data_IF_649376498511
#
_entry.id   IF_649376498511
#
_cell.length_a   1.000
_cell.length_b   1.000
_cell.length_c   1.000
_cell.angle_alpha   90.00
_cell.angle_beta   90.00
_cell.angle_gamma   90.00
#
_symmetry.space_group_name_H-M   'P 1'
#
loop_
_entity.id
_entity.type
_entity.pdbx_description
1 polymer ?
#
# COMPACT_ATOMS: atom_id res chain seq x y z
N UNK A 1 -3.18 0.47 10.80
CA UNK A 1 -2.89 0.06 12.27
C UNK A 1 -1.14 -0.05 12.35
N UNK A 2 -0.55 -1.45 11.52
CA UNK A 2 0.76 -1.43 11.64
C UNK A 2 1.85 -0.75 11.03
N UNK A 3 1.44 -0.18 9.84
CA UNK A 3 2.46 0.94 9.00
C UNK A 3 2.00 2.24 10.10
N UNK A 4 0.77 2.74 10.25
CA UNK A 4 0.42 3.82 11.53
C UNK A 4 1.77 3.96 12.87
N UNK A 5 1.88 3.02 13.39
CA UNK A 5 2.79 2.97 14.49
C UNK A 5 4.29 2.59 14.38
N UNK A 6 4.69 2.07 13.13
CA UNK A 6 5.74 1.54 13.50
C UNK A 6 7.02 1.96 11.83
N UNK A 7 5.81 2.93 10.85
CA UNK A 7 6.94 3.15 9.95
C UNK A 7 8.12 3.88 10.07
N UNK A 8 8.59 4.68 11.18
CA UNK A 8 9.95 5.20 11.50
C UNK A 8 10.65 4.04 11.86
N UNK A 9 10.32 2.30 11.88
CA UNK A 9 11.48 1.36 12.00
C UNK A 9 10.88 0.78 10.66
N UNK A 10 10.09 0.73 9.61
CA UNK A 10 10.37 -0.33 8.69
C UNK A 10 11.32 0.14 7.56
N UNK A 11 12.32 -1.06 7.08
CA UNK A 11 13.20 -0.80 6.70
C UNK A 11 13.40 -1.02 5.08
N UNK A 12 12.18 -2.00 5.04
CA UNK A 12 12.03 -2.55 3.92
C UNK A 12 10.60 -3.01 3.40
N UNK A 13 10.52 -3.17 2.04
CA UNK A 13 9.06 -3.41 1.70
C UNK A 13 9.18 -4.61 0.93
N UNK A 14 8.31 -6.04 1.13
CA UNK A 14 8.55 -6.99 0.31
C UNK A 14 6.88 -6.84 -0.22
N UNK A 15 6.46 -6.98 -0.80
CA UNK A 15 5.24 -7.37 -1.94
C UNK A 15 4.89 -8.51 -2.17
N UNK A 16 4.23 -9.11 -0.89
CA UNK A 16 3.56 -10.55 -1.14
C UNK A 16 2.12 -10.74 -1.03
N UNK A 17 1.71 -11.30 -1.93
CA UNK A 17 0.02 -11.45 -1.61
C UNK A 17 -0.34 -13.40 -1.06
N UNK A 18 -1.50 -13.19 -0.41
CA UNK A 18 -1.83 -14.08 0.22
C UNK A 18 -3.61 -13.90 0.04
N UNK A 19 -4.25 -15.24 -0.10
CA UNK A 19 -5.75 -15.24 0.58
C UNK A 19 -6.16 -15.90 1.46
N UNK A 20 -6.84 -15.70 2.25
CA UNK A 20 -8.02 -16.66 3.55
C UNK A 20 -9.22 -16.87 3.08
N UNK A 21 -9.06 -18.30 2.56
CA UNK A 21 -11.20 -18.84 2.62
C UNK A 21 -11.10 -20.06 3.14
N UNK A 22 -11.67 -19.79 4.94
CA UNK A 22 -11.50 -20.23 5.90
C UNK A 22 -13.13 -21.54 5.21
N UNK A 23 -12.57 -22.79 6.02
CA UNK A 23 -13.04 -23.80 5.97
C UNK A 23 -13.15 -24.37 7.06
N UNK A 24 -14.75 -25.47 7.78
CA UNK A 24 -14.43 -26.07 8.97
C UNK A 24 -13.81 -27.27 9.29
N UNK A 25 -12.57 -27.77 8.23
CA UNK A 25 -11.69 -28.72 8.14
C UNK A 25 -10.39 -28.88 8.37
N UNK A 26 -10.23 -27.32 8.56
CA UNK A 26 -8.44 -26.68 8.64
C UNK A 26 -8.86 -25.52 9.60
N UNK A 27 -7.82 -25.31 10.72
CA UNK A 27 -7.24 -24.15 11.24
C UNK A 27 -6.29 -23.78 11.05
N UNK A 28 -6.12 -22.64 11.74
CA UNK A 28 -5.19 -21.35 11.52
C UNK A 28 -3.76 -21.94 10.88
N UNK A 29 -3.14 -23.22 11.41
CA UNK A 29 -1.90 -23.53 11.12
C UNK A 29 -1.81 -24.54 9.83
N UNK A 30 -3.24 -24.91 8.83
CA UNK A 30 -3.16 -25.28 7.85
C UNK A 30 -3.54 -26.79 7.62
N UNK A 31 -3.44 -27.61 8.81
CA UNK A 31 -3.94 -28.88 9.25
C UNK A 31 -3.33 -30.01 8.11
N UNK A 32 -1.38 -29.80 8.04
CA UNK A 32 -0.69 -30.49 7.47
C UNK A 32 -1.27 -30.69 6.10
N UNK A 33 -2.39 -29.77 5.53
CA UNK A 33 -2.50 -30.19 3.87
C UNK A 33 -1.64 -29.33 2.84
N UNK A 34 -1.53 -30.03 1.99
CA UNK A 34 -0.84 -29.73 0.30
C UNK A 34 -1.26 -28.10 0.22
N UNK A 35 -0.21 -27.29 0.06
CA UNK A 35 -0.38 -25.67 -0.45
C UNK A 35 -1.96 -25.57 -0.88
N UNK A 36 -2.12 -26.20 -2.81
CA UNK A 36 -3.59 -25.74 -3.06
C UNK A 36 -4.68 -26.02 -1.94
N UNK A 37 -4.33 -26.81 -0.93
CA UNK A 37 -6.00 -27.52 0.16
C UNK A 37 -6.21 -26.56 1.16
N UNK A 38 -4.68 -25.46 1.43
CA UNK A 38 -5.11 -24.57 2.37
C UNK A 38 -6.12 -23.42 2.73
N UNK A 39 -6.43 -23.14 3.59
CA UNK A 39 -7.03 -22.35 3.87
C UNK A 39 -6.62 -20.87 3.81
N UNK A 40 -5.37 -20.80 3.82
CA UNK A 40 -4.14 -19.89 3.69
C UNK A 40 -3.54 -19.97 2.51
N UNK A 41 -3.68 -19.55 1.43
CA UNK A 41 -2.28 -19.47 0.40
C UNK A 41 -1.63 -18.38 -0.08
N UNK A 42 -0.65 -18.45 -0.49
CA UNK A 42 0.56 -17.58 -0.66
C UNK A 42 -0.30 -17.45 -2.20
N UNK A 43 -0.41 -16.50 -3.10
CA UNK A 43 -0.65 -15.62 -4.57
C UNK A 43 0.20 -14.59 -4.93
N UNK A 44 0.23 -15.42 -6.31
CA UNK A 44 0.69 -14.01 -7.07
C UNK A 44 -0.21 -12.88 -6.86
N UNK A 45 0.96 -11.62 -7.04
CA UNK A 45 -0.07 -10.22 -6.69
C UNK A 45 -0.97 -10.12 -7.25
N UNK A 46 -2.46 -9.33 -6.57
CA UNK A 46 -3.74 -9.11 -7.29
C UNK A 46 -4.77 -10.26 -7.30
N UNK A 47 -4.22 -12.30 -7.29
CA UNK A 47 -4.98 -12.69 -7.34
C UNK A 47 -5.37 -12.91 -5.91
N UNK A 48 -4.86 -12.53 -5.06
CA UNK A 48 -5.13 -12.93 -3.27
C UNK A 48 -6.21 -11.59 -2.77
N UNK A 49 -5.62 -11.03 -1.74
CA UNK A 49 -6.68 -10.31 -0.47
C UNK A 49 -5.65 -9.06 -0.18
N UNK A 50 -4.53 -9.07 0.03
CA UNK A 50 -3.84 -7.94 0.51
C UNK A 50 -4.31 -6.88 -0.62
N UNK A 51 -4.60 -5.61 0.45
CA UNK A 51 -4.96 -4.72 0.11
C UNK A 51 -3.62 -3.39 0.00
N UNK A 52 -3.35 -3.87 -1.08
CA UNK A 52 -2.17 -3.24 -1.67
C UNK A 52 -2.58 -1.46 -1.99
N UNK A 53 -3.14 -1.02 -2.33
CA UNK A 53 -3.80 0.48 -2.69
C UNK A 53 -3.42 1.29 -1.07
N UNK A 54 -3.96 0.64 -0.09
CA UNK A 54 -4.21 0.92 1.47
C UNK A 54 -2.63 1.00 2.06
N UNK A 55 -1.43 -0.05 1.57
CA UNK A 55 -0.36 -0.30 1.92
C UNK A 55 0.89 1.08 1.61
N UNK A 56 0.19 1.14 -0.10
CA UNK A 56 1.33 2.04 -0.71
C UNK A 56 0.96 3.08 -0.26
N UNK A 57 -0.38 3.72 -0.18
CA UNK A 57 -1.27 4.89 0.65
C UNK A 57 -0.46 5.56 1.81
N UNK A 58 -0.18 4.49 2.47
CA UNK A 58 0.59 4.80 4.01
C UNK A 58 2.14 5.10 3.62
N UNK A 59 2.59 3.88 2.59
CA UNK A 59 3.69 4.32 2.65
C UNK A 59 4.23 5.60 2.29
N UNK A 60 3.52 5.82 1.07
CA UNK A 60 3.57 7.05 0.97
C UNK A 60 3.21 8.35 1.80
N UNK A 61 2.07 8.34 3.05
CA UNK A 61 1.99 9.32 3.36
C UNK A 61 2.96 9.40 4.57
N UNK A 62 4.12 8.42 5.05
CA UNK A 62 4.95 8.61 6.03
C UNK A 62 5.99 8.21 5.27
N UNK A 63 6.17 9.18 3.79
CA UNK A 63 7.66 9.30 3.63
C UNK A 63 8.38 7.85 3.34
N UNK A 64 8.16 6.97 3.25
CA UNK A 64 8.83 5.77 2.73
C UNK A 64 10.02 5.49 1.84
N UNK A 65 11.08 5.74 1.95
CA UNK A 65 12.07 5.59 0.65
C UNK A 65 12.74 4.57 -0.36
N UNK A 66 12.19 3.21 0.24
CA UNK A 66 12.87 2.21 -0.16
C UNK A 66 12.10 1.31 -1.24
N UNK A 67 12.47 -0.06 -1.25
CA UNK A 67 11.86 -0.62 -2.67
C UNK A 67 11.14 -1.51 -2.05
N UNK A 68 10.24 -1.52 -3.25
CA UNK A 68 8.75 -2.35 -3.44
C UNK A 68 9.69 -3.75 -4.04
N UNK A 69 9.79 -4.39 -3.08
CA UNK A 69 10.50 -5.52 -3.52
C UNK A 69 9.82 -6.97 -3.56
N UNK A 70 8.98 -7.34 -5.14
CA UNK A 70 8.33 -8.49 -5.17
C UNK A 70 8.79 -9.59 -4.72
N UNK A 71 8.03 -10.68 -3.22
CA UNK A 71 8.49 -11.60 -2.91
C UNK A 71 7.58 -12.62 -3.40
N UNK A 72 7.57 -13.42 -4.72
CA UNK A 72 7.06 -14.22 -5.22
C UNK A 72 6.51 -15.95 -4.90
N UNK A 73 5.33 -16.34 -4.12
CA UNK A 73 5.09 -17.76 -4.05
C UNK A 73 3.64 -17.73 -4.40
N UNK A 74 3.47 -18.40 -4.89
CA UNK A 74 1.91 -19.05 -6.08
C UNK A 74 1.96 -20.80 -5.98
N UNK A 75 0.86 -20.96 -4.86
CA UNK A 75 0.95 -22.68 -5.44
C UNK A 75 0.24 -22.44 -6.54
N UNK A 76 -0.30 -21.90 -7.89
CA UNK A 76 -1.06 -22.25 -8.67
C UNK A 76 -0.48 -21.81 -10.31
N UNK A 77 0.34 -20.42 -9.79
CA UNK A 77 0.81 -20.15 -11.17
C UNK A 77 2.03 -20.08 -11.07
N UNK A 78 2.62 -20.04 -12.69
CA UNK A 78 3.72 -20.23 -12.74
C UNK A 78 4.72 -19.23 -12.35
N UNK A 79 5.97 -19.41 -11.90
CA UNK A 79 6.63 -18.13 -11.26
C UNK A 79 7.57 -17.39 -12.45
N UNK A 80 7.99 -17.79 -13.66
CA UNK A 80 8.01 -16.91 -14.88
C UNK A 80 6.85 -16.22 -14.78
N UNK A 81 5.40 -15.99 -15.09
CA UNK A 81 3.77 -15.58 -15.32
C UNK A 81 4.02 -15.11 -14.50
N UNK A 82 4.15 -15.42 -13.08
CA UNK A 82 4.52 -14.27 -12.07
C UNK A 82 4.79 -13.52 -11.94
N UNK A 83 6.48 -13.06 -12.16
CA UNK A 83 7.83 -12.04 -12.54
C UNK A 83 6.63 -11.31 -13.51
N UNK A 84 6.00 -11.49 -14.52
CA UNK A 84 6.32 -10.69 -15.52
C UNK A 84 5.02 -9.83 -15.56
N UNK A 85 3.89 -10.74 -14.84
CA UNK A 85 2.91 -9.44 -14.30
C UNK A 85 2.78 -8.43 -13.01
N UNK A 86 3.85 -9.62 -11.97
CA UNK A 86 4.18 -8.45 -10.73
C UNK A 86 4.93 -7.65 -10.71
N UNK A 87 6.02 -7.19 -11.51
CA UNK A 87 6.74 -5.72 -11.98
C UNK A 87 5.81 -4.87 -12.44
N UNK A 88 5.08 -4.96 -13.61
CA UNK A 88 3.98 -4.25 -13.76
C UNK A 88 2.80 -3.75 -12.77
N UNK A 89 2.70 -4.66 -11.46
CA UNK A 89 1.54 -4.52 -10.93
C UNK A 89 2.01 -3.63 -9.86
N UNK A 90 3.29 -3.75 -9.58
CA UNK A 90 3.76 -3.03 -8.37
C UNK A 90 3.74 -1.29 -8.80
N UNK A 91 4.71 -1.59 -10.06
CA UNK A 91 5.01 -0.18 -10.79
C UNK A 91 3.33 0.91 -10.87
N UNK A 92 2.08 0.21 -11.21
CA UNK A 92 1.16 1.05 -11.04
C UNK A 92 0.67 1.22 -9.63
N UNK A 93 0.95 0.68 -8.71
CA UNK A 93 1.00 1.45 -6.82
C UNK A 93 2.05 2.06 -6.63
N UNK A 94 2.90 2.77 -7.18
CA UNK A 94 3.89 3.53 -6.59
C UNK A 94 3.31 4.96 -7.09
N UNK A 95 2.95 5.37 -5.64
CA UNK A 95 2.75 7.17 -5.49
C UNK A 95 3.57 7.78 -5.81
N UNK A 96 3.34 8.70 -7.50
CA UNK A 96 4.41 9.96 -6.95
C UNK A 96 3.77 11.29 -6.22
N UNK A 97 4.34 11.42 -4.70
CA UNK A 97 3.76 12.31 -4.16
C UNK A 97 3.08 13.77 -4.50
N UNK A 98 2.60 14.58 -4.35
CA UNK A 98 2.39 15.88 -4.63
C UNK A 98 3.30 16.83 -4.12
N UNK A 99 4.02 17.95 -4.96
CA UNK A 99 4.82 18.84 -4.94
C UNK A 99 4.24 20.06 -3.77
N UNK A 100 3.53 19.99 -3.47
CA UNK A 100 2.69 21.28 -2.36
C UNK A 100 1.78 20.84 -1.91
N UNK A 101 1.40 21.88 -0.85
CA UNK A 101 0.25 21.26 -0.07
C UNK A 101 -0.93 21.41 -0.45
N UNK A 102 -2.27 20.23 0.05
CA UNK A 102 -3.19 20.11 -0.58
C UNK A 102 -3.77 21.66 -0.70
N UNK A 103 -3.94 22.41 0.56
CA UNK A 103 -4.51 23.63 0.51
C UNK A 103 -3.82 24.61 -0.27
N UNK A 104 -2.76 24.73 -1.12
CA UNK A 104 -1.89 25.48 -1.27
C UNK A 104 -2.20 25.88 -2.27
N UNK A 105 -3.69 25.50 -3.25
CA UNK A 105 -3.94 25.84 -3.94
C UNK A 105 -4.87 27.23 -3.83
N UNK A 106 -5.05 27.62 -2.20
CA UNK A 106 -5.53 28.47 -1.89
C UNK A 106 -4.86 29.66 -1.91
N UNK A 107 -3.38 29.64 -1.86
CA UNK A 107 -1.85 30.26 -1.94
C UNK A 107 -1.75 31.42 -2.80
N UNK A 108 -3.08 32.18 -2.49
CA UNK A 108 -2.52 33.41 -3.14
C UNK A 108 -1.40 34.82 -2.51
N UNK A 109 -0.81 35.17 -2.54
CA UNK A 109 0.57 36.07 -1.55
C UNK A 109 -0.26 36.00 -0.73
N UNK A 110 -0.02 35.87 0.72
CA UNK A 110 -0.60 36.62 2.34
C UNK A 110 -0.46 37.91 2.12
N UNK A 111 -1.52 38.66 1.92
CA UNK A 111 -1.46 40.17 1.65
C UNK A 111 -2.23 40.56 3.72
N UNK A 112 -1.32 40.79 4.60
CA UNK A 112 -2.23 41.49 5.74
C UNK A 112 -3.33 42.57 5.41
N UNK A 113 -3.34 43.68 4.33
CA UNK A 113 -3.96 44.48 3.91
C UNK A 113 -4.70 43.57 2.89
N UNK A 114 -5.49 42.36 2.36
CA UNK A 114 -6.33 41.91 2.27
C UNK A 114 -7.11 41.32 3.10
N UNK A 115 -6.08 40.58 3.96
CA UNK A 115 -6.47 40.06 5.32
C UNK A 115 -7.65 40.95 6.01
N UNK A 116 -6.70 42.38 6.28
CA UNK A 116 -7.56 43.43 6.89
C UNK A 116 -8.93 43.85 6.40
N UNK A 117 -8.80 43.86 5.32
CA UNK A 117 -10.25 44.15 4.32
C UNK A 117 -11.13 43.10 4.60
N UNK A 118 -11.06 41.77 4.58
CA UNK A 118 -12.13 40.87 4.98
C UNK A 118 -12.36 40.46 6.09
N UNK A 119 -11.19 40.81 7.30
CA UNK A 119 -11.68 41.10 8.57
C UNK A 119 -12.77 42.21 9.07
N UNK A 120 -13.00 43.32 7.99
CA UNK A 120 -13.45 44.56 8.39
C UNK A 120 -12.25 45.70 9.50
N UNK A 121 -11.17 44.81 9.36
CA UNK A 121 -10.62 45.86 10.60
C UNK A 121 -9.87 47.39 9.87
N UNK A 122 -10.05 47.32 8.54
CA UNK A 122 -9.75 48.67 7.99
C UNK A 122 -11.20 49.79 7.46
N UNK A 123 -12.65 49.53 8.05
CA UNK A 123 -13.41 50.44 8.04
C UNK A 123 -13.66 51.13 9.30
#
# INVERSE_FOLDING_TARGET
DFIDRYHARIKMFHVKDAEFNPNGRSGVYGGYQDWQSRPGRFRSLGDGQVDFKGIFSKLTQYGFNGWAVLEWECCLKDSAQGAAEGAPFIAQHIIQPTGYAFDDFAGGEVSTEKNNRILGIND
#
